data_IF_526441596334
#
_entry.id   IF_526441596334
#
_cell.length_a   1.000
_cell.length_b   1.000
_cell.length_c   1.000
_cell.angle_alpha   90.00
_cell.angle_beta   90.00
_cell.angle_gamma   90.00
#
_symmetry.space_group_name_H-M   'P 1'
#
loop_
_entity.id
_entity.type
_entity.pdbx_description
1 polymer ?
#
# COMPACT_ATOMS: atom_id res chain seq x y z
N UNK A 1 -15.68 -0.57 -24.15
CA UNK A 1 -14.47 -1.34 -24.15
C UNK A 1 -14.35 -1.81 -22.70
N UNK A 2 -14.30 -2.86 -22.29
CA UNK A 2 -13.73 -3.27 -20.81
C UNK A 2 -12.25 -3.26 -21.20
N UNK A 3 -11.73 -2.47 -20.45
CA UNK A 3 -9.99 -2.78 -20.20
C UNK A 3 -9.24 -2.98 -19.00
N UNK A 4 -8.83 -4.17 -18.97
CA UNK A 4 -8.56 -4.61 -17.61
C UNK A 4 -7.41 -4.17 -16.55
N UNK A 5 -7.59 -4.07 -15.62
CA UNK A 5 -6.77 -3.16 -14.83
C UNK A 5 -6.31 -4.45 -14.01
N UNK A 6 -5.18 -4.17 -13.87
CA UNK A 6 -4.26 -5.44 -12.94
C UNK A 6 -4.41 -5.29 -11.46
N UNK A 7 -4.57 -5.76 -10.55
CA UNK A 7 -4.79 -5.76 -8.91
C UNK A 7 -3.49 -5.09 -8.55
N UNK A 8 -2.40 -5.73 -9.03
CA UNK A 8 -0.95 -4.98 -8.99
C UNK A 8 -0.84 -3.44 -9.22
N UNK A 9 -1.81 -3.09 -10.20
CA UNK A 9 -1.75 -1.56 -10.59
C UNK A 9 -2.72 -0.79 -10.12
N UNK A 10 -3.91 -1.33 -9.46
CA UNK A 10 -4.63 -0.85 -8.42
C UNK A 10 -3.49 -0.08 -7.10
N UNK A 11 -3.61 -1.57 -6.85
CA UNK A 11 -3.16 -1.36 -4.88
C UNK A 11 -1.91 0.01 -5.31
N UNK A 12 -0.57 -0.74 -6.49
CA UNK A 12 -0.09 0.77 -6.67
C UNK A 12 -0.52 1.72 -6.40
N UNK A 13 -0.57 2.24 -7.67
CA UNK A 13 -1.75 3.58 -7.89
C UNK A 13 -2.78 4.20 -6.32
N UNK A 14 -3.12 3.57 -5.70
CA UNK A 14 -3.59 3.64 -4.61
C UNK A 14 -2.83 4.43 -3.15
N UNK A 15 -1.95 3.49 -3.26
CA UNK A 15 -0.97 4.17 -2.28
C UNK A 15 -0.23 5.44 -2.99
N UNK A 16 0.32 5.45 -4.21
CA UNK A 16 0.73 6.35 -4.76
C UNK A 16 -0.09 7.69 -5.34
N UNK A 17 -1.02 7.31 -4.00
CA UNK A 17 -2.16 8.85 -4.83
C UNK A 17 -1.67 9.78 -3.90
N UNK A 18 -1.47 11.15 -4.72
CA UNK A 18 -1.58 12.14 -3.80
C UNK A 18 -2.25 12.68 -3.02
N UNK A 19 -3.68 12.37 -3.31
CA UNK A 19 -4.76 12.64 -2.09
C UNK A 19 -5.29 12.08 -1.24
N UNK A 20 -4.34 11.05 -1.36
CA UNK A 20 -3.78 9.41 0.33
C UNK A 20 -5.37 9.38 0.82
N UNK A 21 -6.26 9.12 -0.53
CA UNK A 21 -7.82 8.70 0.30
C UNK A 21 -7.41 7.25 1.22
N UNK A 22 -8.20 7.07 2.06
CA UNK A 22 -8.62 6.54 3.22
C UNK A 22 -8.53 4.99 2.28
N UNK A 23 -7.07 4.07 2.53
CA UNK A 23 -7.76 2.53 1.67
C UNK A 23 -7.94 1.87 2.70
N UNK A 24 -9.43 1.63 2.09
CA UNK A 24 -11.11 0.34 2.65
C UNK A 24 -10.59 -0.44 2.56
N UNK A 25 -9.46 -0.83 1.73
CA UNK A 25 -9.32 -2.62 1.07
C UNK A 25 -8.07 -2.79 1.79
N UNK A 26 -7.34 -1.90 2.33
CA UNK A 26 -5.87 -2.26 2.74
C UNK A 26 -5.52 -2.52 4.74
N UNK A 27 -6.32 -3.54 4.84
CA UNK A 27 -6.14 -3.73 6.08
C UNK A 27 -4.00 -3.51 6.72
N UNK A 28 -4.55 -2.32 8.10
CA UNK A 28 -2.95 -2.44 8.77
C UNK A 28 -3.19 -3.32 9.55
N UNK A 29 -1.64 -4.50 9.96
CA UNK A 29 -2.00 -5.25 11.03
C UNK A 29 -0.38 -4.97 11.50
N UNK A 30 -0.82 -4.75 12.73
CA UNK A 30 0.71 -4.05 13.30
C UNK A 30 0.51 -5.61 14.79
N UNK A 31 1.79 -6.80 13.89
CA UNK A 31 1.91 -7.71 14.57
C UNK A 31 2.80 -7.22 15.86
N UNK A 32 2.47 -6.84 17.13
CA UNK A 32 3.21 -6.35 18.25
C UNK A 32 2.52 -6.70 19.35
N UNK A 33 3.29 -6.59 20.49
CA UNK A 33 2.88 -7.07 21.90
C UNK A 33 2.15 -6.12 22.63
N UNK A 34 2.34 -4.66 21.48
CA UNK A 34 1.58 -3.32 21.69
C UNK A 34 0.37 -3.21 21.31
N UNK A 35 -0.21 -4.05 20.49
CA UNK A 35 -1.14 -3.77 19.93
C UNK A 35 -2.79 -4.58 20.52
N UNK A 36 -2.34 -5.78 21.72
CA UNK A 36 -2.83 -6.06 22.78
C UNK A 36 -3.32 -5.22 23.94
N UNK A 37 -2.42 -4.45 23.93
CA UNK A 37 -2.88 -3.17 25.33
C UNK A 37 -2.96 -1.73 24.29
N UNK A 38 -3.11 -1.79 23.36
CA UNK A 38 -3.63 -0.83 22.57
C UNK A 38 -4.96 -1.19 22.70
N UNK A 39 -5.87 -2.58 22.09
CA UNK A 39 -7.34 -3.10 22.16
C UNK A 39 -8.03 -2.40 23.38
N UNK A 40 -7.68 -2.91 24.05
CA UNK A 40 -7.54 -2.06 25.78
C UNK A 40 -8.02 -0.64 25.90
N UNK A 41 -7.07 0.61 25.55
CA UNK A 41 -7.02 1.83 25.56
C UNK A 41 -7.79 2.31 23.77
N UNK A 42 -7.89 1.23 22.81
CA UNK A 42 -8.29 2.48 21.78
C UNK A 42 -9.52 1.94 21.31
N UNK A 43 -10.82 1.86 21.89
CA UNK A 43 -11.79 2.11 22.16
C UNK A 43 -12.55 3.33 21.71
N UNK A 44 -11.49 4.33 22.68
CA UNK A 44 -11.73 5.89 22.59
C UNK A 44 -10.48 6.54 21.93
N UNK A 45 -10.09 6.27 20.71
CA UNK A 45 -8.72 6.59 19.60
C UNK A 45 -8.74 6.10 18.85
N UNK A 46 -8.97 7.23 17.79
CA UNK A 46 -9.41 6.79 16.47
C UNK A 46 -7.78 7.18 15.76
N UNK A 47 -6.83 6.20 16.30
CA UNK A 47 -5.30 6.41 15.69
C UNK A 47 -5.14 6.16 14.27
N UNK A 48 -5.05 7.03 13.69
CA UNK A 48 -4.88 6.80 11.92
C UNK A 48 -3.62 6.12 11.94
N UNK A 49 -4.50 5.11 11.06
CA UNK A 49 -3.60 4.18 10.26
C UNK A 49 -2.45 4.60 9.92
N UNK A 50 -1.20 4.11 9.70
CA UNK A 50 -0.03 5.23 9.17
C UNK A 50 -0.38 4.67 7.23
N UNK A 51 -0.24 5.44 6.81
CA UNK A 51 -0.11 5.23 5.39
C UNK A 51 1.04 4.42 4.75
N UNK A 52 0.49 3.29 4.00
CA UNK A 52 1.85 2.92 3.51
C UNK A 52 2.65 3.91 2.73
N UNK A 53 2.40 4.79 2.14
CA UNK A 53 2.76 5.64 1.42
C UNK A 53 3.49 6.70 2.32
N UNK A 54 3.71 6.84 3.68
CA UNK A 54 4.20 7.45 4.43
C UNK A 54 5.86 6.83 4.97
N UNK A 55 5.73 5.63 4.47
CA UNK A 55 7.32 4.86 4.85
C UNK A 55 8.46 5.14 3.37
N UNK A 56 9.57 5.15 3.54
CA UNK A 56 10.89 5.41 2.61
C UNK A 56 11.31 3.85 1.74
N UNK A 57 10.52 2.68 2.39
CA UNK A 57 10.22 1.70 1.73
C UNK A 57 9.12 0.36 1.60
N UNK A 58 8.47 0.31 0.39
CA UNK A 58 7.18 -0.47 0.02
C UNK A 58 7.75 -1.90 0.09
N UNK A 59 7.20 -2.86 0.69
CA UNK A 59 7.50 -4.24 0.18
C UNK A 59 6.35 -4.62 -0.33
N UNK A 60 6.00 -5.07 -1.66
CA UNK A 60 4.95 -5.67 -1.90
C UNK A 60 4.93 -7.51 -2.38
N UNK A 61 4.32 -8.42 -1.42
CA UNK A 61 4.93 -9.79 -1.47
C UNK A 61 3.51 -10.44 -2.29
N UNK A 62 4.03 -11.42 -2.99
CA UNK A 62 3.09 -11.87 -4.36
C UNK A 62 2.96 -13.21 -4.07
N UNK A 63 1.92 -13.81 -3.75
CA UNK A 63 2.03 -15.25 -3.52
C UNK A 63 1.50 -15.82 -4.73
N UNK A 64 1.85 -16.94 -5.68
CA UNK A 64 2.07 -17.34 -6.92
C UNK A 64 2.62 -17.13 -7.97
N UNK A 65 3.22 -16.21 -7.97
CA UNK A 65 4.22 -15.42 -8.79
C UNK A 65 3.94 -14.37 -9.20
N UNK A 66 4.69 -13.43 -9.89
CA UNK A 66 4.41 -12.01 -10.50
C UNK A 66 4.95 -11.90 -12.18
N UNK A 67 4.28 -11.77 -13.08
CA UNK A 67 4.85 -11.18 -14.19
C UNK A 67 5.60 -10.48 -14.56
N UNK A 68 6.65 -10.40 -15.53
CA UNK A 68 7.26 -9.32 -15.77
C UNK A 68 7.04 -8.15 -16.20
N UNK A 69 5.76 -8.63 -16.97
CA UNK A 69 4.83 -6.80 -17.54
C UNK A 69 4.25 -6.42 -16.01
N UNK A 70 3.38 -7.25 -15.34
CA UNK A 70 3.17 -6.36 -13.49
C UNK A 70 4.40 -5.84 -12.76
N UNK A 71 5.45 -5.98 -13.22
CA UNK A 71 6.94 -5.37 -12.62
C UNK A 71 7.37 -4.12 -13.11
N UNK A 72 7.46 -4.24 -14.54
CA UNK A 72 7.67 -3.34 -15.44
C UNK A 72 6.35 -2.06 -15.08
N UNK A 73 5.27 -2.60 -15.04
CA UNK A 73 4.10 -1.25 -15.09
C UNK A 73 4.43 -0.92 -13.64
N UNK A 74 4.76 -1.67 -12.32
CA UNK A 74 4.91 -1.24 -11.04
C UNK A 74 5.97 0.13 -11.15
N UNK A 75 6.93 -0.87 -11.85
CA UNK A 75 8.18 0.40 -12.15
C UNK A 75 8.07 1.90 -12.41
N UNK A 76 7.33 2.05 -13.92
CA UNK A 76 6.59 2.85 -14.71
C UNK A 76 5.87 3.78 -13.64
N UNK A 77 5.31 3.10 -13.44
CA UNK A 77 3.96 4.14 -12.06
C UNK A 77 5.23 4.97 -11.22
N UNK A 78 5.72 3.83 -10.54
CA UNK A 78 6.38 4.80 -9.40
C UNK A 78 7.99 5.83 -10.07
N UNK A 79 8.16 5.52 -11.12
CA UNK A 79 9.09 6.61 -11.69
C UNK A 79 7.90 7.67 -12.36
N UNK A 80 6.90 7.71 -12.36
CA UNK A 80 5.96 8.67 -12.99
C UNK A 80 5.30 9.35 -11.90
N UNK A 81 4.92 8.81 -10.71
CA UNK A 81 4.61 9.20 -9.34
C UNK A 81 5.51 9.54 -8.03
N UNK A 82 6.76 8.97 -7.89
CA UNK A 82 7.41 9.43 -6.84
C UNK A 82 9.19 9.76 -7.63
N UNK A 83 9.35 10.73 -8.38
CA UNK A 83 10.48 11.04 -9.07
C UNK A 83 11.63 11.25 -7.72
N UNK A 84 12.28 9.47 -7.23
CA UNK A 84 13.16 9.72 -6.39
C UNK A 84 13.35 8.51 -5.82
N UNK A 85 12.35 7.59 -5.49
CA UNK A 85 12.29 6.11 -5.34
C UNK A 85 12.44 5.38 -6.07
N UNK A 86 13.46 4.62 -5.64
CA UNK A 86 14.53 3.21 -6.13
C UNK A 86 13.54 2.46 -5.87
N UNK A 87 13.29 1.34 -7.09
CA UNK A 87 12.26 0.17 -7.39
C UNK A 87 13.27 -1.31 -7.59
#
# INVERSE_FOLDING_TARGET
QASYKPLLKQVVEEICNPDRPDPVDIEHMSSGLTDLLKTGFSMFMKVNRPHPGDHPLLIIFMVGGVTVSEVKMVKDLVATRKPGTQV
#
